data_IF_286960238105
#
_entry.id   IF_286960238105
#
_cell.length_a   1.000
_cell.length_b   1.000
_cell.length_c   1.000
_cell.angle_alpha   90.00
_cell.angle_beta   90.00
_cell.angle_gamma   90.00
#
_symmetry.space_group_name_H-M   'P 1'
#
loop_
_entity.id
_entity.type
_entity.pdbx_description
1 polymer ?
#
# COMPACT_ATOMS: atom_id res chain seq x y z
N UNK A 1 -20.51 -20.78 7.34
CA UNK A 1 -20.25 -19.06 7.36
C UNK A 1 -20.22 -19.40 5.73
N UNK A 2 -20.68 -18.51 5.14
CA UNK A 2 -20.66 -18.38 3.42
C UNK A 2 -19.29 -17.75 3.29
N UNK A 3 -18.20 -18.03 2.02
CA UNK A 3 -16.81 -17.38 2.00
C UNK A 3 -17.15 -16.36 1.50
N UNK A 4 -16.66 -14.99 2.13
CA UNK A 4 -16.72 -13.47 1.36
C UNK A 4 -16.04 -13.84 -0.29
N UNK A 5 -16.55 -13.37 -1.07
CA UNK A 5 -16.59 -13.12 -2.42
C UNK A 5 -15.60 -12.09 -2.88
N UNK A 6 -15.11 -11.59 -2.05
CA UNK A 6 -13.44 -11.38 -2.32
C UNK A 6 -12.22 -12.30 -2.62
N UNK A 7 -12.60 -13.38 -1.89
CA UNK A 7 -11.71 -14.69 -2.03
C UNK A 7 -11.64 -15.10 -3.50
N UNK A 8 -12.60 -15.08 -4.20
CA UNK A 8 -12.59 -15.36 -5.54
C UNK A 8 -11.40 -14.13 -6.21
N UNK A 9 -10.43 -13.79 -5.98
CA UNK A 9 -9.72 -12.62 -6.73
C UNK A 9 -8.14 -13.27 -6.31
N UNK A 10 -7.34 -13.29 -7.20
CA UNK A 10 -6.14 -13.32 -7.59
C UNK A 10 -5.54 -11.87 -7.57
N UNK A 11 -4.10 -11.69 -6.86
CA UNK A 11 -3.44 -10.84 -6.68
C UNK A 11 -2.20 -11.00 -7.13
N UNK A 12 -1.27 -12.31 -6.89
CA UNK A 12 -0.34 -12.84 -7.72
C UNK A 12 -0.34 -14.32 -8.47
N UNK A 13 -0.08 -14.16 -9.21
CA UNK A 13 0.02 -15.85 -10.01
C UNK A 13 1.33 -16.05 -10.08
N UNK A 14 1.47 -17.55 -10.26
CA UNK A 14 2.96 -18.10 -11.22
C UNK A 14 2.62 -18.11 -13.01
N UNK A 15 4.65 -17.71 -12.88
CA UNK A 15 4.99 -17.49 -14.37
C UNK A 15 4.56 -18.90 -15.30
N UNK A 16 5.38 -19.98 -14.04
CA UNK A 16 5.60 -21.26 -14.50
C UNK A 16 5.41 -22.40 -13.43
N UNK A 17 5.24 -23.59 -13.90
CA UNK A 17 4.38 -24.41 -12.80
C UNK A 17 5.32 -25.52 -12.23
N UNK A 18 5.87 -24.46 -11.54
CA UNK A 18 6.63 -25.34 -10.35
C UNK A 18 5.84 -26.22 -9.11
N UNK A 19 6.00 -27.42 -9.02
CA UNK A 19 5.64 -28.62 -8.37
C UNK A 19 5.39 -28.44 -6.64
N UNK A 20 5.69 -27.29 -6.17
CA UNK A 20 5.76 -27.18 -4.65
C UNK A 20 4.78 -25.90 -3.91
N UNK A 21 4.46 -25.02 -4.58
CA UNK A 21 3.39 -24.41 -4.39
C UNK A 21 2.14 -24.09 -5.41
N UNK A 22 1.11 -23.71 -4.68
CA UNK A 22 0.14 -23.51 -5.67
C UNK A 22 0.18 -22.07 -6.55
N UNK A 23 -1.28 -22.60 -7.59
CA UNK A 23 -0.97 -21.42 -8.97
C UNK A 23 -1.08 -19.60 -8.96
N UNK A 24 -1.90 -19.60 -8.02
CA UNK A 24 -1.71 -18.15 -7.54
C UNK A 24 -1.91 -18.15 -6.10
N UNK A 25 -2.12 -16.37 -5.18
CA UNK A 25 -1.90 -16.14 -4.19
C UNK A 25 -3.34 -15.22 -4.08
N UNK A 26 -3.95 -15.26 -3.28
CA UNK A 26 -5.36 -14.55 -3.34
C UNK A 26 -4.91 -13.12 -2.80
N UNK A 27 -6.08 -12.65 -3.60
CA UNK A 27 -5.25 -10.70 -3.76
C UNK A 27 -5.39 -10.39 -2.30
N UNK A 28 -6.65 -10.43 -1.56
CA UNK A 28 -6.96 -9.99 -0.24
C UNK A 28 -5.50 -9.82 0.62
N UNK A 29 -5.14 -11.35 0.46
CA UNK A 29 -3.97 -12.26 1.38
C UNK A 29 -2.61 -10.52 0.73
N UNK A 30 -2.11 -10.82 -0.12
CA UNK A 30 -1.22 -10.18 -1.20
C UNK A 30 -1.29 -8.33 -0.07
N UNK A 31 -2.86 -8.18 -0.37
CA UNK A 31 -3.01 -6.88 0.37
C UNK A 31 -2.17 -7.13 1.81
N UNK A 32 -2.74 -7.78 2.96
CA UNK A 32 -2.15 -7.79 3.99
C UNK A 32 -0.72 -7.81 4.05
N UNK A 33 -0.13 -9.16 3.15
CA UNK A 33 1.29 -9.10 3.29
C UNK A 33 2.42 -7.64 3.52
N UNK A 34 1.34 -6.94 1.94
CA UNK A 34 2.26 -5.82 1.71
C UNK A 34 1.95 -4.95 2.87
N UNK A 35 0.77 -5.28 3.64
CA UNK A 35 0.57 -4.06 4.88
C UNK A 35 1.36 -4.67 6.00
N UNK A 36 1.18 -5.72 6.27
CA UNK A 36 2.16 -6.35 6.98
C UNK A 36 3.57 -6.00 7.27
N UNK A 37 4.25 -5.94 6.02
CA UNK A 37 5.72 -5.21 6.12
C UNK A 37 5.66 -3.65 6.12
N UNK A 38 5.20 -2.96 5.81
CA UNK A 38 4.68 -1.53 5.97
C UNK A 38 4.50 -1.23 7.26
N UNK A 39 3.28 -2.13 8.00
CA UNK A 39 3.86 -1.90 9.86
C UNK A 39 5.10 -2.00 10.13
N UNK A 40 6.13 -3.03 9.66
CA UNK A 40 7.69 -3.43 10.16
C UNK A 40 8.37 -2.89 10.00
N UNK A 41 8.34 -1.78 8.64
CA UNK A 41 8.75 -1.08 7.97
C UNK A 41 8.87 0.49 8.88
N UNK A 42 7.55 0.50 9.49
CA UNK A 42 7.23 1.88 10.08
C UNK A 42 6.89 1.13 11.87
N UNK A 43 7.70 0.28 12.21
CA UNK A 43 7.99 -0.21 13.18
C UNK A 43 8.61 1.41 14.68
N UNK A 44 7.69 1.16 15.48
CA UNK A 44 7.65 2.21 17.05
C UNK A 44 9.11 2.78 17.06
N UNK A 45 10.20 1.68 17.29
CA UNK A 45 11.55 2.24 17.23
C UNK A 45 12.23 2.99 16.35
N UNK A 46 12.04 3.05 14.99
CA UNK A 46 12.82 3.38 13.80
C UNK A 46 12.80 5.16 14.09
N UNK A 47 13.78 5.52 13.72
CA UNK A 47 13.60 7.53 13.60
C UNK A 47 12.46 7.83 12.62
N UNK A 48 12.35 7.20 11.64
CA UNK A 48 11.72 8.22 10.31
C UNK A 48 10.33 8.04 11.16
N UNK A 49 9.47 6.56 11.81
CA UNK A 49 8.41 7.54 12.20
C UNK A 49 8.03 8.31 13.40
N UNK A 50 9.51 8.58 14.04
CA UNK A 50 9.11 9.20 15.43
C UNK A 50 9.57 10.85 14.27
N UNK A 51 10.33 11.02 13.47
CA UNK A 51 10.07 12.41 12.67
C UNK A 51 8.67 12.95 11.64
N UNK A 52 7.76 11.94 11.37
CA UNK A 52 6.91 11.73 10.65
C UNK A 52 5.84 11.73 11.49
N UNK A 53 5.76 11.52 12.89
CA UNK A 53 4.62 11.45 13.61
C UNK A 53 4.79 12.98 14.46
N UNK A 54 6.01 13.38 15.04
CA UNK A 54 6.54 14.73 15.21
C UNK A 54 5.79 15.70 14.23
N UNK A 55 6.53 15.69 12.94
CA UNK A 55 5.90 16.67 11.97
C UNK A 55 4.20 16.52 11.94
N UNK A 56 3.61 15.40 11.74
CA UNK A 56 2.58 15.43 11.68
C UNK A 56 1.24 15.60 12.78
N UNK A 57 1.87 15.60 13.78
CA UNK A 57 1.55 15.58 15.16
C UNK A 57 0.32 14.95 15.36
N UNK A 58 0.68 13.37 15.06
CA UNK A 58 0.11 12.57 15.40
C UNK A 58 0.61 10.88 16.67
N UNK A 59 0.07 10.28 16.84
CA UNK A 59 0.71 9.22 17.37
C UNK A 59 1.34 8.40 16.73
N UNK A 60 2.66 7.56 16.85
CA UNK A 60 3.01 6.57 16.16
C UNK A 60 2.31 5.30 15.92
N UNK A 61 1.83 5.06 17.01
CA UNK A 61 0.34 4.05 16.77
C UNK A 61 -0.44 4.31 16.02
N UNK A 62 -1.76 5.67 16.04
CA UNK A 62 -2.04 6.11 14.64
C UNK A 62 -1.11 6.61 13.22
N UNK A 63 -0.44 6.79 13.12
CA UNK A 63 0.43 7.17 12.09
C UNK A 63 0.53 5.61 11.48
N UNK A 64 1.09 4.74 12.24
CA UNK A 64 1.53 3.36 11.28
C UNK A 64 0.47 2.55 11.05
N UNK A 65 -1.21 2.40 12.29
CA UNK A 65 -2.28 2.17 11.80
C UNK A 65 -2.98 2.39 10.17
N UNK A 66 -2.61 3.73 10.52
CA UNK A 66 -3.35 4.62 8.96
C UNK A 66 -2.36 4.01 7.68
N UNK A 67 -1.31 4.52 7.87
CA UNK A 67 -0.01 3.88 6.43
C UNK A 67 -0.52 2.15 6.73
N UNK A 68 -0.88 1.57 7.56
CA UNK A 68 -1.15 -0.03 7.29
C UNK A 68 -2.29 0.03 6.93
N UNK A 69 -3.01 0.37 7.30
CA UNK A 69 -4.78 0.40 6.27
C UNK A 69 -4.70 0.54 4.70
N UNK A 70 -3.95 1.95 4.75
CA UNK A 70 -3.84 2.59 3.46
C UNK A 70 -3.09 1.45 2.52
N UNK A 71 -1.89 0.96 2.92
CA UNK A 71 -1.25 -0.31 2.07
C UNK A 71 -2.16 -1.64 1.48
N UNK A 72 -3.25 -1.43 2.81
CA UNK A 72 -3.76 -3.29 2.18
C UNK A 72 -5.12 -2.21 0.89
N UNK A 73 -4.67 -1.05 0.23
CA UNK A 73 -5.72 -0.85 -0.74
C UNK A 73 -4.80 -0.70 -2.25
N UNK A 74 -3.18 -0.51 -1.89
CA UNK A 74 -2.55 -0.60 -3.28
C UNK A 74 -2.70 -1.21 -4.14
N UNK A 75 -3.14 -2.70 -4.30
CA UNK A 75 -3.40 -3.70 -5.36
C UNK A 75 -4.79 -3.37 -5.42
N UNK A 76 -5.83 -2.41 -5.32
CA UNK A 76 -7.69 -2.57 -4.81
C UNK A 76 -7.98 -2.59 -6.67
N UNK A 77 -7.02 -2.30 -7.33
CA UNK A 77 -7.42 -2.46 -8.59
C UNK A 77 -7.67 -3.39 -9.66
N UNK A 78 -6.75 -4.69 -8.86
CA UNK A 78 -6.40 -5.67 -9.32
C UNK A 78 -8.51 -6.16 -9.46
N UNK A 79 -9.29 -5.69 -8.38
CA UNK A 79 -10.25 -6.46 -8.29
C UNK A 79 -11.60 -6.37 -9.46
N UNK A 80 -10.53 -5.31 -10.78
CA UNK A 80 -11.34 -5.21 -12.29
C UNK A 80 -11.02 -6.76 -12.63
N UNK A 81 -12.25 -7.38 -13.27
CA UNK A 81 -12.42 -7.78 -14.37
C UNK A 81 -11.53 -8.31 -14.88
N UNK A 82 -10.71 -7.29 -15.69
CA UNK A 82 -9.93 -7.07 -16.96
C UNK A 82 -8.58 -7.33 -16.32
N UNK A 83 -8.39 -7.27 -14.66
CA UNK A 83 -6.30 -7.26 -14.50
C UNK A 83 -7.01 -9.06 -14.15
N UNK A 84 -8.38 -9.66 -13.83
CA UNK A 84 -8.45 -11.18 -13.57
C UNK A 84 -8.39 -11.73 -14.39
N UNK A 85 -8.66 -11.18 -15.92
CA UNK A 85 -8.55 -12.39 -17.06
C UNK A 85 -6.75 -12.33 -17.20
N UNK A 86 -6.28 -12.03 -17.04
CA UNK A 86 -5.07 -11.94 -17.40
C UNK A 86 -4.13 -13.44 -16.83
N UNK A 87 -5.02 -14.32 -15.94
CA UNK A 87 -4.78 -15.35 -15.48
C UNK A 87 -6.11 -16.22 -15.96
N UNK A 88 -5.60 -16.79 -16.64
CA UNK A 88 -6.94 -17.99 -17.52
C UNK A 88 -6.83 -19.75 -16.75
N UNK A 89 -6.79 -19.56 -15.80
CA UNK A 89 -6.91 -20.62 -14.85
C UNK A 89 -8.11 -20.73 -14.47
N UNK A 90 -8.06 -22.54 -14.96
CA UNK A 90 -10.04 -22.97 -14.60
C UNK A 90 -9.77 -23.04 -12.93
N UNK A 91 -8.86 -22.61 -12.31
CA UNK A 91 -8.72 -22.96 -11.06
C UNK A 91 -10.32 -22.79 -10.18
N UNK A 92 -10.50 -23.93 -9.52
CA UNK A 92 -11.69 -23.70 -9.13
C UNK A 92 -11.77 -23.06 -7.76
N UNK A 93 -13.06 -22.20 -7.55
CA UNK A 93 -13.19 -20.87 -6.75
C UNK A 93 -13.25 -19.45 -7.34
N UNK A 94 -11.97 -19.10 -8.40
CA UNK A 94 -11.86 -17.90 -8.65
C UNK A 94 -12.67 -17.51 -9.61
N UNK A 95 -12.99 -16.21 -9.79
CA UNK A 95 -14.40 -15.75 -10.46
C UNK A 95 -14.25 -15.65 -11.70
N UNK A 96 -14.75 -15.94 -13.16
CA UNK A 96 -14.72 -16.00 -14.34
C UNK A 96 -15.05 -14.93 -14.90
N UNK A 97 -13.96 -13.58 -15.30
CA UNK A 97 -14.60 -12.26 -15.76
C UNK A 97 -14.96 -12.57 -17.29
N UNK A 98 -15.81 -11.87 -16.88
CA UNK A 98 -16.65 -11.01 -18.46
C UNK A 98 -17.10 -9.55 -18.78
N UNK A 99 -15.71 -9.06 -19.23
CA UNK A 99 -15.36 -7.45 -19.12
C UNK A 99 -15.72 -7.28 -20.80
N UNK A 100 -16.38 -5.94 -20.67
CA UNK A 100 -16.28 -5.43 -22.15
C UNK A 100 -14.63 -5.35 -22.92
N UNK A 101 -14.00 -4.61 -21.54
CA UNK A 101 -12.52 -4.37 -22.55
C UNK A 101 -11.51 -5.38 -22.14
N UNK A 102 -10.34 -5.57 -22.73
CA UNK A 102 -9.85 -6.31 -22.42
C UNK A 102 -8.64 -5.45 -21.43
N UNK A 103 -7.52 -6.10 -20.89
CA UNK A 103 -6.32 -5.61 -19.60
C UNK A 103 -5.46 -4.76 -20.74
N UNK A 104 -5.62 -3.13 -20.41
CA UNK A 104 -4.47 -2.26 -20.82
C UNK A 104 -3.30 -1.55 -19.72
N UNK A 105 -2.11 -2.51 -20.17
CA UNK A 105 -1.00 -2.12 -18.84
C UNK A 105 -0.47 -0.77 -19.15
N UNK A 106 -0.60 -0.44 -20.86
CA UNK A 106 -0.17 0.88 -21.00
C UNK A 106 -1.22 2.12 -20.29
N UNK A 107 -2.36 2.23 -20.41
CA UNK A 107 -3.05 3.35 -20.45
C UNK A 107 -4.34 3.11 -19.37
N UNK A 108 -4.57 2.11 -19.05
CA UNK A 108 -5.13 1.43 -17.55
C UNK A 108 -4.73 0.14 -16.74
N UNK A 109 -3.62 0.72 -16.38
CA UNK A 109 -2.81 -0.25 -15.34
C UNK A 109 -4.18 -0.78 -14.08
N UNK A 110 -3.46 -1.67 -13.38
CA UNK A 110 -4.14 -1.71 -12.19
C UNK A 110 -4.26 -0.56 -10.97
N UNK A 111 -2.99 0.18 -11.02
CA UNK A 111 -2.52 1.55 -10.39
C UNK A 111 -3.96 1.99 -11.08
N UNK A 112 -3.68 2.62 -12.09
CA UNK A 112 -5.05 3.79 -12.58
C UNK A 112 -6.64 3.03 -12.38
N UNK A 113 -6.50 1.90 -12.50
CA UNK A 113 -7.87 1.43 -12.51
C UNK A 113 -8.25 1.18 -10.52
N UNK A 114 -7.42 1.25 -9.80
CA UNK A 114 -7.94 1.56 -8.42
C UNK A 114 -8.27 2.51 -7.93
N UNK A 115 -7.94 4.05 -8.67
CA UNK A 115 -8.83 5.04 -8.29
C UNK A 115 -10.03 4.92 -8.93
N UNK A 116 -10.62 3.90 -9.55
CA UNK A 116 -12.08 3.96 -9.88
C UNK A 116 -12.79 3.07 -8.83
N UNK A 117 -12.24 2.28 -7.94
CA UNK A 117 -12.80 1.52 -6.92
C UNK A 117 -12.55 2.50 -5.62
N UNK A 118 -11.52 3.24 -5.70
CA UNK A 118 -11.19 4.47 -4.48
C UNK A 118 -12.66 5.72 -4.24
N UNK A 119 -12.64 5.89 -5.52
CA UNK A 119 -14.11 6.95 -5.85
C UNK A 119 -15.15 6.04 -5.20
N UNK A 120 -15.49 4.96 -5.67
CA UNK A 120 -16.71 4.26 -5.34
C UNK A 120 -16.64 4.24 -3.94
N UNK A 121 -15.76 3.47 -3.29
CA UNK A 121 -15.22 3.12 -1.65
C UNK A 121 -15.25 4.63 -0.83
N UNK A 122 -14.34 5.69 -1.14
CA UNK A 122 -13.95 6.89 -0.29
C UNK A 122 -15.28 7.48 0.68
N UNK A 123 -16.74 7.43 -0.24
CA UNK A 123 -17.90 7.89 0.71
C UNK A 123 -18.48 6.60 1.70
N UNK A 124 -18.17 5.40 0.92
CA UNK A 124 -18.90 4.85 2.13
C UNK A 124 -17.87 4.09 3.53
N UNK A 125 -16.16 4.45 2.97
CA UNK A 125 -15.41 4.74 4.00
C UNK A 125 -15.63 5.66 4.95
N UNK A 126 -15.98 7.04 4.66
CA UNK A 126 -16.55 7.88 5.64
C UNK A 126 -17.80 8.01 6.57
N UNK A 127 -18.67 7.37 6.19
CA UNK A 127 -19.99 6.91 6.57
C UNK A 127 -19.78 5.98 7.86
N UNK A 128 -18.36 5.15 7.63
CA UNK A 128 -18.14 4.16 8.17
C UNK A 128 -17.33 4.57 9.37
N UNK A 129 -16.10 5.21 9.45
CA UNK A 129 -15.23 5.97 10.01
C UNK A 129 -15.76 7.32 10.81
N UNK A 130 -16.99 7.71 10.70
CA UNK A 130 -17.36 9.21 11.12
C UNK A 130 -18.73 8.96 11.19
N UNK A 131 -19.41 8.39 12.44
CA UNK A 131 -21.17 8.10 12.51
C UNK A 131 -22.05 9.69 12.91
N UNK A 132 -21.07 10.45 11.67
CA UNK A 132 -21.97 11.86 12.07
C UNK A 132 -22.84 12.03 11.07
N UNK A 133 -23.93 12.06 10.69
CA UNK A 133 -25.13 12.40 9.49
C UNK A 133 -24.89 13.58 8.98
N UNK A 134 -24.57 14.72 10.04
CA UNK A 134 -24.17 16.17 9.84
C UNK A 134 -23.28 17.04 8.90
N UNK A 135 -21.76 16.00 8.83
CA UNK A 135 -20.70 16.46 7.58
C UNK A 135 -20.87 17.57 6.67
N UNK A 136 -20.57 18.68 7.12
CA UNK A 136 -20.70 19.75 6.05
C UNK A 136 -19.93 19.24 4.64
N UNK A 137 -20.97 19.25 3.21
CA UNK A 137 -20.10 18.97 1.75
C UNK A 137 -18.89 19.41 1.68
N UNK A 138 -18.67 20.48 2.34
CA UNK A 138 -17.11 21.34 2.02
C UNK A 138 -15.85 20.17 2.93
N UNK A 139 -16.91 20.09 4.25
CA UNK A 139 -15.71 19.26 5.12
C UNK A 139 -15.43 17.65 4.65
N UNK A 140 -16.06 17.19 4.43
CA UNK A 140 -16.29 15.90 3.25
C UNK A 140 -15.66 15.75 2.28
N UNK A 141 -15.97 17.19 1.52
CA UNK A 141 -14.83 17.23 0.32
C UNK A 141 -13.04 18.02 0.94
N UNK A 142 -12.93 18.09 1.85
CA UNK A 142 -11.58 18.27 2.57
C UNK A 142 -10.95 17.22 2.84
N UNK A 143 -11.57 16.19 3.57
CA UNK A 143 -11.34 15.26 4.03
C UNK A 143 -11.32 14.06 2.58
N UNK A 144 -11.62 13.74 1.82
CA UNK A 144 -12.09 13.40 0.70
C UNK A 144 -10.13 13.44 -0.20
N UNK A 145 -10.19 14.95 -0.27
CA UNK A 145 -8.55 15.58 -0.96
C UNK A 145 -7.65 15.18 -0.36
N UNK A 146 -7.89 15.16 1.28
CA UNK A 146 -6.56 14.54 2.27
C UNK A 146 -6.38 13.32 2.34
N UNK A 147 -7.26 12.65 2.54
CA UNK A 147 -7.14 11.17 2.19
C UNK A 147 -6.88 10.32 0.57
N UNK A 148 -6.75 11.39 -0.32
CA UNK A 148 -6.38 11.17 -1.77
C UNK A 148 -4.86 11.75 -1.69
N UNK A 149 -4.24 12.14 -0.70
CA UNK A 149 -2.58 12.63 -0.72
C UNK A 149 -2.04 11.16 -0.14
N UNK A 150 -2.86 10.54 0.87
CA UNK A 150 -2.13 8.88 0.97
C UNK A 150 -3.08 8.17 -0.37
N UNK A 151 -3.77 7.88 -0.69
CA UNK A 151 -3.89 7.22 -1.97
C UNK A 151 -3.11 7.44 -3.11
N UNK A 152 -2.91 8.66 -3.42
CA UNK A 152 -1.91 8.91 -4.09
C UNK A 152 -0.34 8.22 -3.77
N UNK A 153 -0.20 7.68 -2.86
CA UNK A 153 1.22 6.97 -2.30
C UNK A 153 1.34 5.51 -2.45
N UNK A 154 0.08 4.92 -2.12
CA UNK A 154 -0.10 3.70 -2.52
C UNK A 154 -0.53 3.13 -3.85
N UNK A 155 -1.39 3.98 -4.86
CA UNK A 155 -2.22 3.95 -6.58
C UNK A 155 -0.87 3.70 -7.32
N UNK A 156 0.41 4.65 -6.64
CA UNK A 156 1.55 4.82 -7.75
C UNK A 156 2.58 4.13 -7.30
N UNK A 157 2.57 3.15 -6.97
CA UNK A 157 3.55 2.04 -6.24
C UNK A 157 4.27 1.33 -7.07
N UNK A 158 3.91 1.48 -8.67
CA UNK A 158 4.70 1.25 -10.01
C UNK A 158 5.60 2.44 -10.76
N UNK A 159 5.88 3.29 -9.28
CA UNK A 159 6.85 4.56 -9.51
C UNK A 159 6.57 5.79 -10.36
N UNK A 160 4.78 5.85 -10.82
CA UNK A 160 4.55 6.70 -10.89
C UNK A 160 3.16 7.61 -10.64
N UNK A 161 3.10 8.94 -9.71
CA UNK A 161 1.85 9.62 -10.03
C UNK A 161 0.73 8.88 -10.94
N UNK A 162 -0.79 8.60 -10.31
CA UNK A 162 -1.83 8.34 -11.22
C UNK A 162 -2.09 8.90 -12.27
N UNK A 163 -2.87 8.86 -13.47
CA UNK A 163 -3.29 9.63 -14.04
C UNK A 163 -4.81 9.66 -13.73
N UNK A 164 -5.70 10.82 -13.17
CA UNK A 164 -6.58 10.98 -12.86
C UNK A 164 -7.59 11.50 -13.62
N UNK A 165 -7.17 11.68 -14.95
CA UNK A 165 -7.70 12.00 -16.18
C UNK A 165 -9.15 11.00 -16.08
N UNK A 166 -10.37 11.20 -16.76
CA UNK A 166 -11.60 10.31 -17.10
C UNK A 166 -11.52 8.95 -16.26
N UNK A 167 -11.61 8.91 -14.82
CA UNK A 167 -11.71 7.72 -13.92
C UNK A 167 -12.43 7.00 -14.36
N UNK A 168 -14.05 7.68 -14.81
CA UNK A 168 -15.21 6.95 -15.39
C UNK A 168 -14.93 5.57 -16.66
N UNK A 169 -13.86 6.10 -17.21
CA UNK A 169 -13.91 4.91 -17.78
C UNK A 169 -13.04 3.88 -17.79
N UNK A 170 -13.08 3.72 -16.46
CA UNK A 170 -12.13 2.46 -16.11
C UNK A 170 -13.26 1.60 -15.84
N UNK A 171 -14.74 2.25 -15.79
CA UNK A 171 -16.05 1.39 -15.60
C UNK A 171 -15.73 0.45 -16.47
N UNK A 172 -15.59 0.38 -17.79
CA UNK A 172 -15.64 -0.86 -19.15
C UNK A 172 -14.36 -2.04 -18.56
N UNK A 173 -13.74 -1.82 -17.59
CA UNK A 173 -12.82 -2.75 -17.21
C UNK A 173 -13.54 -3.64 -16.11
N UNK A 174 -14.56 -3.03 -15.56
CA UNK A 174 -15.21 -3.82 -14.40
C UNK A 174 -16.20 -4.28 -14.91
N UNK A 175 -16.84 -4.93 -13.35
CA UNK A 175 -18.26 -5.17 -13.53
C UNK A 175 -18.98 -5.40 -12.19
N UNK A 176 -20.40 -5.17 -11.76
CA UNK A 176 -21.07 -4.44 -10.45
C UNK A 176 -20.35 -5.50 -9.34
N UNK A 177 -20.32 -6.69 -9.51
CA UNK A 177 -19.48 -7.62 -8.76
C UNK A 177 -18.50 -7.17 -8.34
N UNK A 178 -17.81 -6.56 -8.80
CA UNK A 178 -16.17 -6.70 -8.67
C UNK A 178 -15.63 -5.04 -7.41
N UNK A 179 -16.99 -3.99 -7.17
CA UNK A 179 -17.27 -3.07 -6.98
C UNK A 179 -17.77 -3.57 -5.23
N UNK A 180 -18.42 -4.59 -5.45
CA UNK A 180 -19.46 -5.30 -4.23
C UNK A 180 -18.20 -6.09 -3.74
N UNK A 181 -17.14 -6.68 -4.38
CA UNK A 181 -16.21 -7.14 -3.54
C UNK A 181 -15.49 -6.31 -2.82
N UNK A 182 -14.91 -5.54 -3.60
CA UNK A 182 -14.05 -4.33 -3.45
C UNK A 182 -14.43 -4.03 -1.79
N UNK A 183 -15.59 -3.04 -1.62
CA UNK A 183 -16.57 -2.71 -0.80
C UNK A 183 -16.24 -3.89 0.29
N UNK A 184 -16.72 -4.81 0.23
CA UNK A 184 -16.95 -6.13 1.15
C UNK A 184 -15.38 -5.88 1.70
N UNK A 185 -14.56 -6.50 1.10
CA UNK A 185 -13.25 -6.76 1.64
C UNK A 185 -12.65 -5.24 2.50
N UNK A 186 -12.81 -4.08 2.11
CA UNK A 186 -12.57 -2.65 2.81
C UNK A 186 -13.24 -2.81 3.76
N UNK A 187 -14.42 -3.10 3.94
CA UNK A 187 -15.38 -3.46 5.01
C UNK A 187 -14.54 -4.10 6.49
N UNK A 188 -14.12 -5.07 5.83
CA UNK A 188 -13.97 -6.49 6.52
C UNK A 188 -12.41 -6.11 6.96
N UNK A 189 -11.25 -4.96 5.98
CA UNK A 189 -10.57 -4.61 6.62
C UNK A 189 -10.48 -3.90 7.82
N UNK A 190 -11.44 -2.35 7.42
CA UNK A 190 -11.59 -1.66 8.84
C UNK A 190 -11.76 -2.28 10.16
N UNK A 191 -12.52 -3.47 10.07
CA UNK A 191 -13.07 -4.08 11.31
C UNK A 191 -11.74 -4.95 12.12
N UNK A 192 -10.44 -5.66 10.96
CA UNK A 192 -9.78 -6.33 11.66
C UNK A 192 -8.71 -4.97 12.06
N UNK A 193 -8.89 -3.96 11.36
CA UNK A 193 -7.05 -3.25 11.16
C UNK A 193 -7.61 -1.79 12.35
N UNK A 194 -8.85 -1.71 12.82
CA UNK A 194 -9.12 -0.75 13.22
C UNK A 194 -8.45 0.84 13.11
N UNK A 195 -8.41 1.71 12.05
CA UNK A 195 -7.65 2.52 11.60
C UNK A 195 -8.15 3.60 12.66
N UNK A 196 -7.70 4.18 13.33
CA UNK A 196 -7.91 5.42 13.82
C UNK A 196 -7.31 6.65 13.39
N UNK A 197 -8.69 7.38 12.22
CA UNK A 197 -8.31 8.52 11.27
C UNK A 197 -8.65 9.76 12.48
N UNK A 198 -7.68 10.71 12.14
CA UNK A 198 -8.07 12.19 12.95
C UNK A 198 -8.70 12.85 12.12
N UNK A 199 -9.97 13.16 11.95
CA UNK A 199 -10.96 13.83 11.57
C UNK A 199 -10.80 14.92 11.29
N UNK A 200 -10.25 15.79 12.46
CA UNK A 200 -10.25 16.81 12.72
C UNK A 200 -8.97 17.32 11.68
N UNK A 201 -7.74 16.65 11.80
CA UNK A 201 -6.82 17.15 10.77
C UNK A 201 -6.81 16.67 9.63
N UNK A 202 -7.86 15.47 9.53
CA UNK A 202 -8.18 15.32 7.69
C UNK A 202 -9.06 16.66 7.12
N UNK A 203 -9.89 17.10 7.88
CA UNK A 203 -10.26 18.60 7.99
C UNK A 203 -9.66 19.82 7.20
N UNK A 204 -8.45 19.71 7.71
CA UNK A 204 -7.22 20.93 8.07
C UNK A 204 -6.28 21.04 6.61
N UNK A 205 -6.68 21.57 5.71
CA UNK A 205 -6.35 21.91 4.69
C UNK A 205 -4.58 22.25 4.97
N UNK A 206 -4.32 22.77 6.44
CA UNK A 206 -3.03 23.45 6.93
C UNK A 206 -2.42 22.17 6.87
N UNK A 207 -3.00 21.12 7.86
CA UNK A 207 -2.58 19.67 8.11
C UNK A 207 -2.01 18.80 6.26
N UNK A 208 -3.19 18.95 5.80
CA UNK A 208 -2.94 18.37 4.49
C UNK A 208 -1.82 18.48 3.79
N UNK A 209 -1.41 19.78 3.90
CA UNK A 209 -0.06 20.32 2.87
C UNK A 209 0.80 19.64 4.26
N UNK A 210 0.82 19.52 5.31
CA UNK A 210 2.31 18.85 5.70
C UNK A 210 2.23 17.49 5.39
N UNK A 211 1.17 16.85 5.04
CA UNK A 211 0.90 15.41 4.56
C UNK A 211 1.18 15.19 3.72
N UNK A 212 1.19 16.26 2.38
CA UNK A 212 1.72 16.62 1.24
C UNK A 212 3.43 16.59 1.16
N UNK A 213 3.86 17.30 1.58
CA UNK A 213 5.48 17.46 2.35
C UNK A 213 5.99 15.86 2.45
N UNK A 214 5.48 15.41 3.13
CA UNK A 214 5.80 13.90 3.70
C UNK A 214 5.11 12.58 2.95
N UNK A 215 4.58 13.03 1.69
CA UNK A 215 4.13 11.99 0.75
C UNK A 215 5.43 11.32 -0.42
N UNK A 216 6.19 11.64 -0.33
CA UNK A 216 7.18 10.79 -0.77
C UNK A 216 7.58 9.59 -0.22
N UNK A 217 7.99 10.07 1.20
CA UNK A 217 8.58 9.03 2.26
C UNK A 217 7.21 8.12 2.22
N UNK A 218 6.45 8.54 2.32
CA UNK A 218 4.95 7.66 2.33
C UNK A 218 4.81 6.70 0.79
N UNK A 219 5.19 7.25 -0.47
CA UNK A 219 5.24 6.26 -1.73
C UNK A 219 6.44 5.42 -1.41
N UNK A 220 7.60 5.97 -0.71
CA UNK A 220 9.22 5.30 -0.68
C UNK A 220 8.64 3.85 -0.24
N UNK A 221 7.89 4.35 1.32
CA UNK A 221 7.56 2.59 2.29
C UNK A 221 6.62 2.05 1.16
N UNK A 222 5.70 2.72 0.50
CA UNK A 222 4.73 1.69 -0.41
C UNK A 222 5.27 0.76 -1.18
N UNK A 223 6.33 1.34 -1.84
CA UNK A 223 6.70 0.93 -3.04
C UNK A 223 7.79 -0.51 -2.61
N UNK A 224 8.54 -0.30 -1.31
CA UNK A 224 9.44 -1.03 -0.44
C UNK A 224 8.63 -2.28 -0.06
N UNK A 225 7.52 -2.27 0.47
CA UNK A 225 6.60 -2.89 0.89
C UNK A 225 6.12 -3.96 -0.15
N UNK A 226 5.47 -3.21 -1.21
CA UNK A 226 5.14 -4.07 -2.13
C UNK A 226 6.50 -5.15 -2.57
N UNK A 227 7.42 -4.74 -3.03
CA UNK A 227 8.55 -5.68 -3.07
C UNK A 227 8.76 -6.43 -2.31
N UNK A 228 9.09 -6.56 -1.01
CA UNK A 228 9.05 -7.38 0.00
C UNK A 228 8.03 -8.16 0.38
N UNK A 229 6.80 -7.50 0.57
CA UNK A 229 5.42 -8.31 0.54
C UNK A 229 5.22 -9.14 -1.18
N UNK A 230 6.07 -8.99 -2.06
CA UNK A 230 6.12 -10.24 -3.61
C UNK A 230 6.89 -11.04 -2.99
N UNK A 231 8.24 -11.33 -1.94
CA UNK A 231 9.35 -12.06 -1.89
C UNK A 231 8.22 -13.35 -1.57
N UNK A 232 8.44 -14.36 -2.30
CA UNK A 232 8.11 -15.60 -2.47
C UNK A 232 8.68 -16.86 -1.69
N UNK A 233 9.95 -16.19 -1.09
CA UNK A 233 10.94 -16.70 0.19
C UNK A 233 10.15 -16.88 1.52
N UNK A 234 9.22 -15.42 1.73
CA UNK A 234 8.69 -15.29 2.98
C UNK A 234 7.54 -15.79 2.77
N UNK A 235 6.56 -14.87 1.94
CA UNK A 235 5.06 -15.06 1.55
C UNK A 235 4.87 -15.96 0.33
N UNK A 236 4.63 -17.73 1.06
CA UNK A 236 4.04 -18.54 -0.05
C UNK A 236 3.01 -18.58 -0.39
N UNK A 237 2.79 -18.56 -1.64
CA UNK A 237 1.12 -17.97 -2.60
C UNK A 237 -0.07 -19.49 -1.40
N UNK A 238 -1.34 -18.55 -1.56
CA UNK A 238 -1.99 -19.19 -0.44
C UNK A 238 -3.18 -19.06 -1.61
N UNK A 239 -3.99 -20.16 -2.20
CA UNK A 239 -4.70 -20.14 -2.76
C UNK A 239 -6.49 -20.59 -1.99
N UNK A 240 -6.23 -21.34 -0.85
CA UNK A 240 -7.46 -21.61 0.23
C UNK A 240 -7.60 -20.82 0.46
N UNK A 241 -8.88 -20.04 0.87
CA UNK A 241 -10.06 -19.04 2.12
C UNK A 241 -9.31 -19.74 3.61
N UNK A 242 -9.05 -18.53 3.74
CA UNK A 242 -9.57 -18.47 5.75
C UNK A 242 -9.33 -16.73 6.24
N UNK A 243 -10.25 -17.26 7.19
CA UNK A 243 -10.37 -15.69 7.77
C UNK A 243 -9.22 -14.64 7.96
N UNK A 244 -9.77 -13.36 7.44
CA UNK A 244 -8.57 -12.37 7.16
C UNK A 244 -7.72 -12.14 8.38
N UNK A 245 -8.17 -12.32 9.89
CA UNK A 245 -7.93 -12.30 10.71
C UNK A 245 -6.65 -13.75 11.43
N UNK A 246 -7.08 -14.52 10.75
CA UNK A 246 -6.00 -15.66 10.78
C UNK A 246 -5.06 -14.99 9.93
N UNK A 247 -5.39 -14.87 8.61
CA UNK A 247 -4.22 -14.66 7.69
C UNK A 247 -3.24 -13.47 8.02
N UNK A 248 -4.22 -12.06 9.08
CA UNK A 248 -3.22 -11.56 9.37
C UNK A 248 -2.14 -11.76 10.73
N UNK A 249 -2.31 -12.67 11.12
CA UNK A 249 -1.20 -12.94 11.96
C UNK A 249 -0.22 -13.56 11.42
N UNK A 250 -0.13 -14.91 10.25
CA UNK A 250 0.85 -14.97 9.20
C UNK A 250 1.21 -14.00 9.13
N UNK A 251 0.93 -13.34 8.23
CA UNK A 251 1.39 -12.04 7.00
C UNK A 251 2.16 -11.42 8.01
N UNK A 252 1.81 -10.98 9.51
CA UNK A 252 2.57 -10.21 10.38
C UNK A 252 3.87 -10.71 10.72
N UNK A 253 4.10 -11.97 10.88
CA UNK A 253 5.06 -12.69 11.49
C UNK A 253 6.00 -13.03 10.07
N UNK A 254 5.34 -13.14 8.75
CA UNK A 254 6.46 -13.50 7.54
C UNK A 254 7.00 -12.19 7.75
N UNK A 255 6.22 -11.12 7.48
CA UNK A 255 7.31 -9.88 7.22
C UNK A 255 7.92 -9.00 8.31
N UNK A 256 7.83 -9.80 9.63
CA UNK A 256 8.93 -9.55 10.42
C UNK A 256 10.37 -10.24 9.96
N UNK A 257 10.14 -11.15 9.49
CA UNK A 257 11.37 -11.99 9.04
C UNK A 257 11.99 -11.58 8.30
N UNK A 258 10.73 -11.14 7.00
CA UNK A 258 11.09 -10.85 5.55
C UNK A 258 12.27 -9.13 5.73
N UNK A 259 11.34 -8.29 6.35
CA UNK A 259 11.95 -7.09 6.65
C UNK A 259 13.38 -7.25 7.72
N UNK A 260 13.32 -8.39 8.09
CA UNK A 260 15.03 -8.55 9.05
C UNK A 260 16.04 -9.10 8.47
N UNK A 261 15.53 -9.67 6.99
CA UNK A 261 16.76 -10.12 5.86
C UNK A 261 16.85 -9.55 5.27
N UNK A 262 16.45 -7.78 5.32
CA UNK A 262 17.10 -6.54 4.83
C UNK A 262 18.29 -6.61 5.56
N UNK A 263 18.54 -4.99 4.97
CA UNK A 263 20.09 -4.37 5.85
C UNK A 263 19.21 -3.31 6.27
N UNK A 264 18.56 -3.13 6.05
CA UNK A 264 17.82 -1.78 6.43
C UNK A 264 17.58 -1.49 7.91
N UNK A 265 17.70 -2.22 8.57
CA UNK A 265 17.58 -2.61 10.00
C UNK A 265 19.41 -1.90 10.64
N UNK A 266 20.37 -2.03 9.79
CA UNK A 266 21.41 -2.66 10.21
C UNK A 266 21.81 -1.26 10.09
N UNK A 267 22.81 -0.44 11.25
CA UNK A 267 23.05 0.73 11.84
C UNK A 267 24.64 0.94 11.21
N UNK A 268 25.09 1.65 9.60
CA UNK A 268 25.88 1.15 8.96
C UNK A 268 27.34 2.01 10.31
N UNK A 269 27.92 0.99 10.19
CA UNK A 269 29.41 1.24 10.75
C UNK A 269 30.31 2.66 10.69
N UNK A 270 29.67 4.02 11.01
CA UNK A 270 30.57 5.04 10.51
C UNK A 270 32.39 4.41 10.74
N UNK A 271 32.88 4.47 9.34
CA UNK A 271 34.03 5.02 9.72
C UNK A 271 35.03 6.45 10.23
N UNK A 272 36.01 6.18 10.74
CA UNK A 272 36.30 7.75 11.26
C UNK A 272 36.92 8.47 9.44
N UNK A 273 36.86 9.76 9.27
CA UNK A 273 37.42 10.32 8.70
C UNK A 273 39.13 10.07 8.75
N UNK A 274 39.56 10.09 8.11
CA UNK A 274 40.89 10.12 7.73
C UNK A 274 41.66 11.40 7.20
N UNK A 275 41.19 11.01 5.51
CA UNK A 275 41.62 12.64 4.18
C UNK A 275 40.95 11.58 3.42
N UNK A 276 40.51 13.10 2.53
CA UNK A 276 40.20 12.93 1.28
C UNK A 276 41.26 12.01 0.36
N UNK A 277 42.20 11.69 0.56
CA UNK A 277 43.16 10.91 -0.38
C UNK A 277 42.89 9.58 0.67
N UNK A 278 42.83 9.07 1.29
CA UNK A 278 42.98 8.06 2.13
C UNK A 278 41.35 7.39 1.67
N UNK A 279 40.22 8.39 1.74
CA UNK A 279 38.96 7.40 1.10
C UNK A 279 38.17 7.76 -0.36
N UNK A 280 39.21 9.00 -1.18
CA UNK A 280 38.89 9.33 -2.57
C UNK A 280 40.20 8.53 -3.63
N UNK A 281 41.06 8.32 -2.98
CA UNK A 281 42.85 8.49 -3.81
C UNK A 281 43.01 9.86 -4.32
N UNK A 282 42.88 11.16 -3.94
CA UNK A 282 43.00 12.17 -4.91
C UNK A 282 43.22 13.23 -4.06
N UNK A 283 44.04 14.50 -3.93
CA UNK A 283 44.63 14.98 -3.05
C UNK A 283 43.32 16.29 -2.85
N UNK A 284 43.21 16.88 -1.65
CA UNK A 284 42.25 17.46 -1.67
C UNK A 284 42.43 18.84 -2.09
N UNK A 285 41.09 19.43 -2.87
CA UNK A 285 41.02 20.83 -3.72
C UNK A 285 40.82 21.80 -2.26
N UNK A 286 41.61 22.69 -3.01
CA UNK A 286 41.25 24.08 -1.82
C UNK A 286 40.40 24.15 -1.20
N UNK A 287 39.21 23.92 -1.73
CA UNK A 287 37.55 24.35 -0.49
C UNK A 287 37.32 22.88 -0.10
N UNK A 288 37.67 21.65 -0.31
CA UNK A 288 38.28 20.31 0.54
C UNK A 288 39.23 20.25 1.53
N UNK A 289 40.35 21.08 1.59
CA UNK A 289 41.10 21.82 2.28
C UNK A 289 40.88 22.97 3.52
N UNK A 290 39.75 23.93 3.05
CA UNK A 290 39.42 24.48 4.20
C UNK A 290 38.12 23.58 4.63
N UNK A 291 37.43 23.19 4.37
CA UNK A 291 36.10 22.38 4.98
C UNK A 291 36.80 21.73 6.23
N UNK A 292 38.01 20.29 5.65
CA UNK A 292 38.74 19.51 6.38
C UNK A 292 38.92 20.05 8.16
N UNK A 293 39.57 21.49 7.89
CA UNK A 293 39.79 22.38 9.20
C UNK A 293 38.51 22.10 10.32
N UNK A 294 37.40 21.84 10.00
CA UNK A 294 36.36 21.73 10.68
C UNK A 294 35.99 20.82 11.15
N UNK A 295 36.24 19.02 10.40
CA UNK A 295 35.92 18.07 10.67
C UNK A 295 37.13 17.39 11.32
#
# INVERSE_FOLDING_TARGET
MEIPIYFQYWGKAKRTSEAESTDYHLLPYHCLDVAAVGMQLLSLERSLIKDLTHFLALSTKQLQGIVSFVLTLHDIGKFASAFQKLFPSQSVGLYRPYCCKGYDGRYFCHDRMGLYFWEHIKPKLLKKLINIEDIKRREQQEIFDTLMVLMDCVLGHHGQPIDKTDYKAIEYFTEPHNLNAATLFVHHLIELLQPEFPIEKLQSKEWRRRLEQVSWQFAGIAILADWIGSDNRYFVYQSEPMPLADYWQHAKAMAKKAVMATDLGKVPIVKPFISIQDHYGFAATPLQKWLNQYL
#
